data_IF_768455103381
#
_entry.id   IF_768455103381
#
_cell.length_a   1.000
_cell.length_b   1.000
_cell.length_c   1.000
_cell.angle_alpha   90.00
_cell.angle_beta   90.00
_cell.angle_gamma   90.00
#
_symmetry.space_group_name_H-M   'P 1'
#
loop_
_entity.id
_entity.type
_entity.pdbx_description
1 polymer ?
#
# COMPACT_ATOMS: atom_id res chain seq x y z
N UNK A 1 -12.83 3.31 -3.49
CA UNK A 1 -13.02 4.27 -2.28
C UNK A 1 -13.25 3.51 -1.15
N UNK A 2 -14.46 2.77 -1.50
CA UNK A 2 -15.31 2.19 -0.77
C UNK A 2 -14.33 1.28 0.81
N UNK A 3 -13.77 0.47 -0.01
CA UNK A 3 -12.74 -0.53 0.92
C UNK A 3 -11.79 0.41 2.09
N UNK A 4 -11.44 1.56 1.62
CA UNK A 4 -10.76 2.81 2.59
C UNK A 4 -12.05 2.91 3.36
N UNK A 5 -13.13 3.19 3.42
CA UNK A 5 -14.36 3.72 4.35
C UNK A 5 -14.41 2.74 5.09
N UNK A 6 -14.62 1.15 4.77
CA UNK A 6 -14.62 0.49 5.32
C UNK A 6 -13.81 -0.20 6.47
N UNK A 7 -12.67 -0.07 6.06
CA UNK A 7 -11.34 0.00 6.66
C UNK A 7 -11.07 0.59 7.95
N UNK A 8 -11.71 1.88 7.45
CA UNK A 8 -12.09 3.12 8.56
C UNK A 8 -12.62 3.04 9.82
N UNK A 9 -14.25 2.44 9.48
CA UNK A 9 -15.22 2.26 10.15
C UNK A 9 -15.16 1.30 11.20
N UNK A 10 -13.97 0.24 10.40
CA UNK A 10 -13.39 -0.81 11.32
C UNK A 10 -12.42 -0.46 12.29
N UNK A 11 -11.84 0.47 12.36
CA UNK A 11 -10.86 0.74 13.16
C UNK A 11 -11.57 1.65 13.92
N UNK A 12 -12.75 2.31 13.77
CA UNK A 12 -13.46 3.60 14.38
C UNK A 12 -14.65 2.47 15.83
N UNK A 13 -14.78 1.39 14.98
CA UNK A 13 -15.26 0.03 15.79
C UNK A 13 -14.30 -0.46 17.10
N UNK A 14 -13.53 -0.46 17.09
CA UNK A 14 -11.98 -1.00 17.32
C UNK A 14 -12.02 -0.05 18.74
N UNK A 15 -11.87 1.48 18.64
CA UNK A 15 -11.90 2.45 19.05
C UNK A 15 -13.32 2.41 20.48
N UNK A 16 -14.60 2.40 19.75
CA UNK A 16 -15.66 2.11 21.11
C UNK A 16 -15.42 0.94 21.39
N UNK A 17 -15.39 -0.03 20.92
CA UNK A 17 -15.01 -1.16 21.82
C UNK A 17 -14.19 -0.90 22.98
N UNK A 18 -12.64 -0.86 23.01
CA UNK A 18 -12.01 -0.15 23.78
C UNK A 18 -12.84 0.81 24.96
N UNK A 19 -13.63 2.00 24.50
CA UNK A 19 -13.69 2.60 25.78
C UNK A 19 -14.77 2.22 26.32
N UNK A 20 -15.48 1.31 25.68
CA UNK A 20 -16.70 0.36 26.61
C UNK A 20 -15.86 -0.45 27.58
N UNK A 21 -14.85 -0.94 27.40
CA UNK A 21 -13.72 -1.90 27.73
C UNK A 21 -13.49 -1.38 29.40
N UNK A 22 -13.32 -0.18 28.99
CA UNK A 22 -12.96 1.18 29.94
C UNK A 22 -13.98 1.56 30.88
N UNK A 23 -15.20 1.54 30.56
CA UNK A 23 -16.29 1.93 31.57
C UNK A 23 -16.14 0.82 32.55
N UNK A 24 -16.29 -0.44 31.73
CA UNK A 24 -16.44 -1.42 32.33
C UNK A 24 -15.13 -1.74 33.70
N UNK A 25 -14.24 -1.86 33.20
CA UNK A 25 -13.46 -1.61 34.35
C UNK A 25 -13.25 -0.74 35.17
N UNK A 26 -13.87 0.33 35.07
CA UNK A 26 -13.74 1.53 36.04
C UNK A 26 -14.82 1.45 36.58
N UNK A 27 -16.01 0.51 36.65
CA UNK A 27 -16.99 0.49 37.46
C UNK A 27 -17.06 -0.83 38.07
N UNK A 28 -16.09 -1.90 38.30
CA UNK A 28 -15.78 -2.55 39.56
C UNK A 28 -16.61 -3.75 39.45
N UNK A 29 -16.76 -4.78 38.25
CA UNK A 29 -17.61 -5.50 38.06
C UNK A 29 -16.61 -6.73 39.15
N UNK A 30 -17.34 -6.55 40.34
CA UNK A 30 -16.78 -7.79 41.80
C UNK A 30 -17.07 -9.57 41.12
N UNK A 31 -17.48 -9.91 40.35
CA UNK A 31 -17.66 -11.60 40.23
C UNK A 31 -16.46 -12.01 39.35
N UNK A 32 -15.90 -12.66 40.99
CA UNK A 32 -14.11 -13.44 40.18
C UNK A 32 -14.54 -14.07 39.49
N UNK A 33 -14.71 -14.40 37.88
CA UNK A 33 -14.06 -14.47 36.72
C UNK A 33 -13.28 -13.54 35.78
N UNK A 34 -13.18 -12.95 36.38
CA UNK A 34 -11.80 -12.38 36.13
C UNK A 34 -11.54 -12.14 34.77
N UNK A 35 -12.19 -10.98 33.80
CA UNK A 35 -12.00 -10.39 32.66
C UNK A 35 -10.45 -10.33 32.49
N UNK A 36 -9.69 -10.72 31.59
CA UNK A 36 -8.67 -10.50 31.66
C UNK A 36 -8.30 -9.30 30.52
N UNK A 37 -8.99 -8.10 31.46
CA UNK A 37 -9.23 -6.03 30.29
C UNK A 37 -7.64 -5.86 29.90
N UNK A 38 -6.75 -6.36 31.00
CA UNK A 38 -5.32 -5.86 29.88
C UNK A 38 -5.01 -6.89 28.47
N UNK A 39 -5.24 -8.18 28.85
CA UNK A 39 -5.28 -9.11 27.55
C UNK A 39 -6.16 -8.66 26.16
N UNK A 40 -7.72 -8.35 26.78
CA UNK A 40 -8.34 -8.04 25.55
C UNK A 40 -7.71 -6.96 24.99
N UNK A 41 -7.48 -5.59 26.09
CA UNK A 41 -6.65 -4.30 25.31
C UNK A 41 -5.71 -4.28 24.51
N UNK A 42 -4.92 -5.03 24.71
CA UNK A 42 -3.51 -5.70 23.99
C UNK A 42 -4.18 -6.28 22.66
N UNK A 43 -5.27 -7.26 22.56
CA UNK A 43 -5.31 -7.77 21.26
C UNK A 43 -6.11 -7.18 20.24
N UNK A 44 -7.13 -5.60 21.01
CA UNK A 44 -7.55 -4.52 20.50
C UNK A 44 -6.74 -3.54 19.65
N UNK A 45 -5.08 -3.78 20.23
CA UNK A 45 -3.86 -2.61 19.46
C UNK A 45 -3.82 -3.47 18.63
N UNK A 46 -3.56 -4.90 18.51
CA UNK A 46 -2.63 -5.69 17.63
C UNK A 46 -3.93 -5.64 16.17
N UNK A 47 -4.88 -6.14 16.36
CA UNK A 47 -6.34 -6.05 15.85
C UNK A 47 -6.32 -4.55 15.02
N UNK A 48 -6.30 -3.49 15.54
CA UNK A 48 -5.79 -2.04 14.83
C UNK A 48 -5.37 -1.73 14.38
N UNK A 49 -3.86 -2.22 14.37
CA UNK A 49 -2.52 -1.87 13.86
C UNK A 49 -2.29 -2.49 12.48
N UNK A 50 -3.24 -4.06 12.91
CA UNK A 50 -3.62 -4.74 11.24
C UNK A 50 -4.48 -3.88 10.35
N UNK A 51 -5.42 -3.54 10.80
CA UNK A 51 -5.99 -2.32 10.32
C UNK A 51 -5.42 -1.17 9.90
N UNK A 52 -4.79 -0.39 10.51
CA UNK A 52 -3.99 0.53 10.04
C UNK A 52 -3.51 0.48 8.98
N UNK A 53 -2.38 -0.59 8.92
CA UNK A 53 -1.27 -1.47 8.13
C UNK A 53 -1.97 -1.64 6.56
N UNK A 54 -3.22 -2.29 6.92
CA UNK A 54 -4.35 -2.29 5.57
C UNK A 54 -4.56 -1.39 4.85
N UNK A 55 -4.83 -0.01 5.80
CA UNK A 55 -5.09 1.49 5.56
C UNK A 55 -4.34 1.87 4.81
N UNK A 56 -3.05 2.06 5.16
CA UNK A 56 -1.78 2.28 4.86
C UNK A 56 -1.23 1.75 3.31
N UNK A 57 -1.57 0.58 3.56
CA UNK A 57 -1.87 -0.12 1.72
C UNK A 57 -2.36 0.81 1.15
N UNK A 58 -3.80 0.61 1.38
CA UNK A 58 -5.19 1.42 0.53
C UNK A 58 -4.37 2.95 -0.52
N UNK A 59 -4.14 3.26 1.24
CA UNK A 59 -3.77 5.08 0.69
C UNK A 59 -2.81 5.29 0.03
N UNK A 60 -1.55 4.29 -0.11
CA UNK A 60 -0.52 4.35 -0.77
C UNK A 60 -0.40 3.60 -1.91
N UNK A 61 -1.65 2.72 -2.49
CA UNK A 61 -2.62 2.27 -3.90
C UNK A 61 -2.85 3.34 -4.44
N UNK A 62 -3.46 4.44 -3.71
CA UNK A 62 -4.08 5.61 -4.49
C UNK A 62 -3.05 6.76 -4.55
N UNK A 63 -1.99 7.17 -3.73
CA UNK A 63 -1.00 7.90 -3.96
C UNK A 63 -0.14 7.23 -5.55
N UNK A 64 0.61 5.89 -4.99
CA UNK A 64 1.04 5.38 -6.23
C UNK A 64 0.16 5.51 -7.77
N UNK A 65 -1.30 5.70 -7.85
CA UNK A 65 -1.62 5.62 -9.01
C UNK A 65 -1.55 7.33 -9.47
N UNK A 66 -2.00 7.76 -8.48
CA UNK A 66 -2.36 9.63 -8.63
C UNK A 66 -0.74 9.70 -9.24
N UNK A 67 0.22 9.65 -8.66
CA UNK A 67 1.83 10.28 -9.03
C UNK A 67 2.10 9.30 -10.52
N UNK A 68 1.87 8.38 -10.98
CA UNK A 68 2.14 7.75 -12.15
C UNK A 68 0.79 8.35 -13.20
N UNK A 69 -0.19 8.65 -12.96
CA UNK A 69 -1.25 9.37 -13.66
C UNK A 69 -0.57 10.38 -14.16
N UNK A 70 -0.09 11.24 -12.77
CA UNK A 70 0.19 12.98 -13.09
C UNK A 70 1.39 12.94 -13.68
N UNK A 71 2.29 11.97 -14.21
CA UNK A 71 3.16 11.89 -15.31
C UNK A 71 2.70 12.11 -16.63
N UNK A 72 2.11 10.86 -17.07
CA UNK A 72 1.31 10.51 -17.95
C UNK A 72 0.38 11.69 -18.56
N UNK A 73 -0.41 12.36 -17.76
CA UNK A 73 -0.38 13.79 -17.85
C UNK A 73 0.27 14.72 -18.47
N UNK A 74 1.64 14.61 -17.59
CA UNK A 74 2.69 15.73 -18.39
C UNK A 74 3.10 15.44 -19.68
N UNK A 75 3.13 14.31 -19.59
CA UNK A 75 3.76 13.74 -21.27
C UNK A 75 2.65 13.88 -22.12
N UNK A 76 1.09 13.84 -21.79
CA UNK A 76 0.28 14.22 -23.01
C UNK A 76 -0.06 15.43 -23.03
N UNK A 77 0.25 16.13 -22.02
CA UNK A 77 0.26 18.00 -22.55
C UNK A 77 1.60 18.24 -22.89
N UNK A 78 2.62 17.09 -23.01
CA UNK A 78 3.93 17.89 -23.99
C UNK A 78 3.74 17.75 -25.48
N UNK A 79 4.02 18.88 -26.20
CA UNK A 79 3.66 19.21 -27.41
C UNK A 79 4.55 17.88 -28.59
N UNK A 80 4.28 17.26 -29.33
CA UNK A 80 4.72 16.07 -30.05
C UNK A 80 6.07 16.31 -30.69
N UNK A 81 6.33 18.22 -30.94
CA UNK A 81 7.45 18.53 -31.80
C UNK A 81 8.35 19.34 -30.70
N UNK A 82 8.18 19.74 -29.30
CA UNK A 82 8.97 19.70 -28.19
C UNK A 82 10.26 18.97 -28.16
N UNK A 83 11.14 19.92 -27.93
CA UNK A 83 12.90 19.23 -28.16
C UNK A 83 12.79 18.48 -26.69
N UNK A 84 14.25 17.93 -26.91
CA UNK A 84 14.39 16.95 -26.01
C UNK A 84 14.53 17.27 -24.44
N UNK A 85 15.01 18.50 -24.55
CA UNK A 85 15.05 19.45 -23.55
C UNK A 85 14.12 20.10 -22.97
N UNK A 86 13.37 20.56 -23.78
CA UNK A 86 11.45 20.26 -22.95
C UNK A 86 11.00 19.48 -22.59
N UNK A 87 11.17 18.27 -22.80
CA UNK A 87 10.51 17.13 -22.47
C UNK A 87 11.04 16.96 -20.92
N UNK A 88 12.55 17.00 -20.66
CA UNK A 88 13.22 16.58 -19.70
C UNK A 88 13.07 17.72 -18.46
N UNK A 89 12.89 18.71 -18.96
CA UNK A 89 12.42 19.91 -17.88
C UNK A 89 11.11 20.07 -17.95
N UNK A 90 9.81 19.33 -18.07
CA UNK A 90 8.58 18.74 -18.01
C UNK A 90 8.65 17.84 -16.91
N UNK A 91 9.39 16.61 -17.09
CA UNK A 91 9.55 15.77 -16.56
C UNK A 91 9.98 16.08 -14.85
N UNK A 92 11.33 17.09 -15.23
CA UNK A 92 11.79 17.57 -13.53
C UNK A 92 10.76 18.10 -12.92
N UNK A 93 10.09 18.90 -13.61
CA UNK A 93 9.05 20.05 -13.09
C UNK A 93 8.31 18.82 -11.89
N UNK A 94 7.10 17.83 -12.92
CA UNK A 94 6.23 17.07 -12.29
C UNK A 94 7.01 16.52 -11.02
N UNK A 95 8.10 15.91 -10.81
CA UNK A 95 9.05 14.96 -9.91
C UNK A 95 8.93 16.51 -8.65
N UNK A 96 9.51 17.43 -9.07
CA UNK A 96 9.29 18.40 -7.85
C UNK A 96 8.19 19.34 -7.71
N UNK A 97 7.10 18.81 -8.13
CA UNK A 97 5.83 19.55 -8.09
C UNK A 97 5.20 18.32 -7.24
N UNK A 98 5.43 16.68 -7.63
CA UNK A 98 4.89 16.00 -6.66
C UNK A 98 5.82 15.89 -5.57
N UNK A 99 7.15 16.32 -5.42
CA UNK A 99 7.83 16.53 -3.92
C UNK A 99 7.47 17.25 -2.96
N UNK A 100 6.92 18.61 -3.53
CA UNK A 100 6.23 19.36 -2.87
C UNK A 100 5.24 19.10 -2.29
N UNK A 101 4.48 18.68 -3.16
CA UNK A 101 2.92 17.95 -2.45
C UNK A 101 2.83 17.09 -1.31
N UNK A 102 4.03 16.01 -1.62
CA UNK A 102 3.81 14.67 -0.71
C UNK A 102 4.99 15.63 0.22
N UNK A 103 6.11 16.87 0.61
CA UNK A 103 7.02 17.42 1.33
C UNK A 103 8.27 16.19 1.34
N UNK A 104 8.38 15.89 0.60
CA UNK A 104 9.44 14.43 0.43
C UNK A 104 10.80 15.17 -0.76
N UNK A 105 12.14 14.88 -0.55
CA UNK A 105 13.02 15.46 -1.45
C UNK A 105 12.65 14.78 -2.99
N UNK A 106 12.87 15.58 -3.91
CA UNK A 106 12.96 15.31 -5.61
C UNK A 106 13.24 14.06 -5.41
N UNK A 107 14.53 13.55 -4.97
CA UNK A 107 15.14 12.39 -5.45
C UNK A 107 14.39 10.96 -4.57
N UNK A 108 13.31 11.30 -3.58
CA UNK A 108 12.34 10.54 -3.65
C UNK A 108 11.14 10.31 -4.49
N UNK A 109 10.86 11.43 -4.47
CA UNK A 109 9.74 11.55 -5.83
C UNK A 109 10.08 10.76 -6.50
N UNK A 110 11.46 11.23 -7.30
CA UNK A 110 11.42 10.46 -8.81
C UNK A 110 11.62 8.85 -8.31
N UNK A 111 11.93 8.69 -7.49
CA UNK A 111 12.57 7.05 -6.99
C UNK A 111 10.80 6.63 -7.00
N UNK A 112 9.98 6.96 -5.82
CA UNK A 112 8.67 6.89 -5.79
C UNK A 112 7.56 6.74 -7.33
N UNK A 113 8.09 7.88 -8.07
CA UNK A 113 7.24 7.85 -9.09
C UNK A 113 7.30 6.64 -9.97
N UNK A 114 9.10 6.27 -10.57
CA UNK A 114 9.60 5.31 -10.94
C UNK A 114 8.62 3.54 -10.26
N UNK A 115 8.69 3.53 -9.14
CA UNK A 115 8.14 2.03 -8.74
C UNK A 115 6.67 2.57 -8.34
N UNK A 116 6.02 3.50 -8.44
CA UNK A 116 4.22 3.69 -8.85
C UNK A 116 3.70 3.02 -10.15
N UNK A 117 4.72 3.39 -11.00
CA UNK A 117 4.63 3.01 -12.53
C UNK A 117 4.66 1.67 -12.79
N UNK A 118 5.52 0.87 -12.05
CA UNK A 118 5.94 -0.54 -12.06
C UNK A 118 4.77 -1.17 -11.65
N UNK A 119 4.39 -0.99 -9.96
CA UNK A 119 3.44 -1.13 -9.23
C UNK A 119 2.39 -1.75 -10.39
N UNK A 120 1.83 -0.19 -10.77
CA UNK A 120 0.65 0.08 -11.58
C UNK A 120 0.63 -0.62 -12.77
N UNK A 121 1.70 -1.30 -13.50
CA UNK A 121 1.66 -1.79 -14.70
C UNK A 121 0.92 -3.39 -14.08
N UNK A 122 1.38 -3.92 -13.33
CA UNK A 122 0.79 -4.92 -12.91
C UNK A 122 -0.53 -5.12 -12.01
N UNK A 123 -1.39 -5.71 -12.70
CA UNK A 123 -2.78 -5.24 -12.34
C UNK A 123 -2.93 -6.07 -11.17
N UNK A 124 -2.65 -7.41 -10.73
CA UNK A 124 -3.16 -7.94 -9.57
C UNK A 124 -2.05 -7.22 -8.47
N UNK A 125 -0.68 -7.09 -8.26
CA UNK A 125 -0.10 -6.41 -7.74
C UNK A 125 -0.99 -4.95 -7.44
N UNK A 126 -1.18 -4.01 -7.97
CA UNK A 126 -1.97 -2.86 -7.36
C UNK A 126 -3.66 -3.60 -6.92
N UNK A 127 -4.29 -4.36 -7.57
CA UNK A 127 -5.32 -5.07 -7.03
C UNK A 127 -5.11 -5.13 -5.35
N UNK A 128 -4.30 -6.01 -4.98
CA UNK A 128 -3.94 -6.55 -4.17
C UNK A 128 -3.13 -5.04 -2.96
N UNK A 129 -2.71 -4.42 -3.13
CA UNK A 129 -1.87 -3.54 -2.83
C UNK A 129 -3.43 -2.37 -2.68
N UNK A 130 -4.22 -1.92 -3.75
CA UNK A 130 -5.21 -1.14 -3.28
C UNK A 130 -6.52 -1.83 -2.70
N UNK A 131 -6.50 -3.23 -2.55
CA UNK A 131 -7.45 -4.05 -1.30
C UNK A 131 -6.81 -4.01 0.40
N UNK A 132 -5.67 -3.44 0.25
CA UNK A 132 -4.37 -4.13 1.63
C UNK A 132 -4.63 -4.95 1.71
N UNK A 133 -4.69 -6.22 0.91
CA UNK A 133 -4.09 -7.39 1.01
C UNK A 133 -2.20 -7.81 0.92
N UNK A 134 -1.90 -6.92 0.29
CA UNK A 134 -0.62 -6.66 -0.05
C UNK A 134 0.17 -5.31 0.39
N UNK A 135 1.36 -5.29 1.29
CA UNK A 135 1.88 -3.62 1.54
C UNK A 135 2.21 -3.24 0.35
N UNK A 136 2.90 -2.21 0.39
CA UNK A 136 3.89 -0.78 0.04
C UNK A 136 5.22 -1.81 -1.09
N UNK A 137 5.75 -2.49 0.47
CA UNK A 137 7.30 -2.68 0.10
C UNK A 137 7.18 -4.36 -0.21
N UNK A 138 5.71 -5.26 -0.43
CA UNK A 138 5.38 -6.26 -1.08
C UNK A 138 5.34 -6.00 -2.79
N UNK A 139 4.25 -4.74 -2.87
CA UNK A 139 4.30 -4.54 -3.63
C UNK A 139 5.33 -4.21 -5.07
N UNK A 140 6.45 -3.35 -4.50
CA UNK A 140 7.40 -3.48 -4.82
C UNK A 140 8.52 -4.56 -5.34
N UNK A 141 8.92 -5.44 -4.23
CA UNK A 141 9.13 -6.20 -3.93
C UNK A 141 8.88 -7.51 -5.39
N UNK A 142 7.57 -7.46 -5.48
CA UNK A 142 7.07 -7.82 -7.51
C UNK A 142 7.36 -7.08 -8.43
N UNK A 143 7.35 -6.08 -8.22
CA UNK A 143 7.85 -4.81 -8.91
C UNK A 143 9.54 -4.93 -9.61
N UNK A 144 10.14 -4.92 -8.75
CA UNK A 144 11.65 -5.05 -8.86
C UNK A 144 12.07 -6.88 -9.65
N UNK A 145 11.44 -7.72 -8.83
CA UNK A 145 11.42 -9.07 -9.48
C UNK A 145 10.96 -9.34 -11.01
N UNK A 146 10.07 -8.44 -11.45
CA UNK A 146 9.74 -8.77 -12.92
C UNK A 146 10.34 -7.72 -13.52
N UNK A 147 11.08 -6.52 -13.18
CA UNK A 147 11.51 -5.75 -14.01
C UNK A 147 12.46 -5.61 -15.37
N UNK A 148 13.24 -6.96 -15.08
CA UNK A 148 13.91 -7.37 -16.18
C UNK A 148 13.00 -8.94 -17.22
N UNK A 149 11.51 -8.67 -17.01
CA UNK A 149 11.01 -9.39 -17.99
C UNK A 149 10.33 -8.40 -18.84
N UNK A 150 9.64 -8.67 -20.01
CA UNK A 150 8.88 -8.30 -20.58
C UNK A 150 7.35 -7.99 -19.96
N UNK A 151 6.46 -7.19 -20.63
CA UNK A 151 5.59 -6.63 -19.68
C UNK A 151 4.23 -8.09 -20.05
N UNK A 152 4.39 -8.88 -20.63
CA UNK A 152 2.99 -9.60 -20.92
C UNK A 152 4.14 -10.46 -19.76
N UNK A 153 5.13 -11.28 -19.79
CA UNK A 153 5.80 -12.11 -18.57
C UNK A 153 6.06 -11.59 -17.29
N UNK A 154 5.66 -10.55 -16.84
CA UNK A 154 6.08 -9.83 -15.85
C UNK A 154 4.07 -9.85 -14.98
N UNK A 155 3.38 -9.87 -15.94
CA UNK A 155 1.89 -9.76 -15.27
C UNK A 155 1.91 -11.26 -15.11
N UNK A 156 1.87 -11.91 -16.25
CA UNK A 156 1.97 -13.59 -16.07
C UNK A 156 2.65 -14.11 -14.31
N UNK A 157 3.73 -13.84 -14.00
CA UNK A 157 4.18 -14.25 -13.25
C UNK A 157 3.74 -13.22 -12.06
N UNK A 158 3.47 -12.18 -12.03
CA UNK A 158 2.49 -11.67 -10.91
C UNK A 158 1.50 -12.47 -10.53
N UNK A 159 0.61 -12.67 -11.46
CA UNK A 159 -0.60 -13.58 -11.20
C UNK A 159 -0.46 -14.54 -10.64
N UNK A 160 0.77 -15.73 -10.89
CA UNK A 160 0.57 -16.35 -10.73
C UNK A 160 1.31 -16.43 -8.98
N UNK A 161 2.10 -15.51 -8.73
CA UNK A 161 2.63 -15.06 -7.53
C UNK A 161 1.41 -15.37 -6.47
N UNK A 162 0.42 -14.61 -6.79
CA UNK A 162 -0.58 -13.75 -5.87
C UNK A 162 -1.94 -14.71 -6.14
N UNK A 163 -2.09 -15.71 -6.85
CA UNK A 163 -2.88 -16.63 -6.86
C UNK A 163 -2.97 -17.43 -5.93
N UNK A 164 -3.82 -18.04 -4.74
CA UNK A 164 -3.57 -18.35 -3.99
C UNK A 164 -4.03 -19.78 -4.50
N UNK A 165 -4.79 -20.19 -5.33
CA UNK A 165 -5.02 -21.59 -6.07
C UNK A 165 -4.01 -22.18 -7.34
N UNK A 166 -3.19 -21.54 -7.57
CA UNK A 166 -1.96 -21.43 -8.87
C UNK A 166 -1.31 -22.93 -8.63
N UNK A 167 -1.31 -23.63 -9.66
CA UNK A 167 -1.06 -25.13 -9.34
C UNK A 167 0.83 -25.04 -9.31
N UNK A 168 1.28 -25.80 -8.72
CA UNK A 168 2.18 -25.17 -7.56
C UNK A 168 2.40 -23.93 -7.01
N UNK A 169 1.62 -23.10 -5.79
CA UNK A 169 2.42 -22.26 -5.11
C UNK A 169 3.36 -21.66 -5.05
N UNK A 170 3.83 -20.36 -5.16
CA UNK A 170 4.91 -19.69 -4.61
C UNK A 170 5.62 -20.12 -3.55
N UNK A 171 6.45 -20.99 -3.34
CA UNK A 171 6.77 -22.03 -2.23
C UNK A 171 7.67 -20.94 -1.50
N UNK A 172 6.88 -20.51 -0.08
CA UNK A 172 7.02 -19.30 0.42
C UNK A 172 6.44 -18.86 1.89
N UNK A 173 6.98 -17.29 2.69
CA UNK A 173 6.01 -17.11 3.00
C UNK A 173 4.48 -16.33 2.63
N UNK A 174 3.45 -15.99 2.63
CA UNK A 174 2.39 -16.13 1.95
C UNK A 174 2.62 -13.79 1.31
N UNK A 175 2.02 -13.32 0.45
CA UNK A 175 2.97 -12.48 -0.30
C UNK A 175 2.60 -11.53 1.26
N UNK A 176 1.78 -11.55 1.56
CA UNK A 176 1.68 -10.64 2.89
C UNK A 176 2.35 -10.58 4.11
N UNK A 177 3.79 -11.54 3.98
CA UNK A 177 4.86 -11.70 4.75
C UNK A 177 5.85 -11.52 4.04
N UNK A 178 6.30 -11.04 2.92
CA UNK A 178 7.11 -10.91 2.29
C UNK A 178 7.93 -9.74 3.34
N UNK A 179 9.21 -10.01 4.04
CA UNK A 179 9.95 -9.82 4.68
C UNK A 179 10.98 -9.13 3.65
N UNK A 180 11.66 -7.39 3.88
CA UNK A 180 12.54 -7.03 3.26
C UNK A 180 13.98 -7.51 3.52
N UNK A 181 15.16 -8.03 2.75
CA UNK A 181 16.19 -8.04 2.80
C UNK A 181 17.26 -6.81 3.96
N UNK A 182 17.82 -7.10 4.74
CA UNK A 182 18.55 -6.06 5.09
C UNK A 182 19.28 -5.11 3.91
N UNK A 183 19.66 -4.29 4.40
CA UNK A 183 20.12 -3.07 3.40
C UNK A 183 22.21 -3.56 3.51
#
# INVERSE_FOLDING_TARGET
>A
MEGVFATTAAINALFLEEAALKTVHANGDADGSGVNVLGRLYELRLERLGLESKLEAQTTALKARDAAQSLDLQQAMTPPDASTQDRTYAEISTVEEIAGVLTISSGAAGAFITQARQVCSLPSVYGALSTGSLSWQGARIIADETEALDHPAAVALADHFLDPDAPNPARGCPAANLVPVPA
#
